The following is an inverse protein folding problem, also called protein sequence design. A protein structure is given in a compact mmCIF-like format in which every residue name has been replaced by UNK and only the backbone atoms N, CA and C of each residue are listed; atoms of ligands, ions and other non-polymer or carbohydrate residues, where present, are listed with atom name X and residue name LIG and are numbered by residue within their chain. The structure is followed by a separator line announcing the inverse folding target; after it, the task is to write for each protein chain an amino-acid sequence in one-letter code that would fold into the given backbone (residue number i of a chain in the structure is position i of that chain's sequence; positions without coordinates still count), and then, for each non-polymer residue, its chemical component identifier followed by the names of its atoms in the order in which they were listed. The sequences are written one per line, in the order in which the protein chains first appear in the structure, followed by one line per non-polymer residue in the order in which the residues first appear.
data_IF_104513934930
#
_entry.id   IF_104513934930
#
_cell.length_a   1.000
_cell.length_b   1.000
_cell.length_c   1.000
_cell.angle_alpha   90.00
_cell.angle_beta   90.00
_cell.angle_gamma   90.00
#
_symmetry.space_group_name_H-M   'P 1'
#
loop_
_entity.id
_entity.type
_entity.pdbx_description
1 polymer ?
#
# COMPACT_ATOMS: atom_id res chain seq x y z
N UNK A 1 6.93 -12.22 -15.01
CA UNK A 1 6.98 -11.12 -14.28
C UNK A 1 6.12 -11.01 -12.43
N UNK A 2 7.29 -11.12 -11.64
CA UNK A 2 7.37 -12.07 -10.19
C UNK A 2 7.98 -10.72 -9.49
N UNK A 3 7.18 -9.77 -9.10
CA UNK A 3 7.04 -9.02 -8.14
C UNK A 3 7.00 -9.17 -6.32
N UNK A 4 8.71 -9.28 -5.53
CA UNK A 4 8.58 -9.32 -4.30
C UNK A 4 8.17 -7.73 -3.49
N UNK A 5 6.89 -7.34 -3.06
CA UNK A 5 6.40 -6.39 -2.36
C UNK A 5 6.81 -6.64 -0.86
N UNK A 6 7.39 -5.41 -0.97
CA UNK A 6 8.07 -5.10 0.95
C UNK A 6 6.90 -4.55 1.76
N UNK A 7 5.84 -5.15 2.78
CA UNK A 7 4.78 -5.29 3.06
C UNK A 7 5.09 -4.38 4.86
N UNK A 8 6.28 -4.02 5.03
CA UNK A 8 6.40 -3.39 6.32
C UNK A 8 5.57 -2.43 6.25
N UNK A 9 5.49 -1.18 5.54
CA UNK A 9 4.60 -0.06 5.67
C UNK A 9 3.50 0.00 5.46
N UNK A 10 2.90 -0.80 4.77
CA UNK A 10 1.39 -1.61 4.79
C UNK A 10 0.49 -0.46 5.71
N UNK A 11 -0.55 0.22 5.18
CA UNK A 11 -0.48 1.06 3.70
C UNK A 11 0.20 2.05 3.06
N UNK A 12 1.06 2.61 3.66
CA UNK A 12 1.33 3.57 3.44
C UNK A 12 2.99 3.47 2.18
N UNK A 13 3.54 2.31 2.31
CA UNK A 13 4.19 1.97 1.11
C UNK A 13 4.18 2.53 -0.08
N UNK A 14 5.34 2.34 -0.62
CA UNK A 14 5.44 2.61 -1.73
C UNK A 14 6.62 1.51 -2.78
N UNK A 15 5.82 0.32 -3.25
CA UNK A 15 6.34 -1.05 -4.10
C UNK A 15 7.12 -0.65 -4.84
N UNK A 16 8.80 -0.88 -5.02
CA UNK A 16 9.32 -0.93 -6.14
C UNK A 16 9.47 -2.55 -6.82
N UNK A 17 8.67 -2.28 -8.00
CA UNK A 17 9.33 -3.78 -8.71
C UNK A 17 10.31 -3.57 -10.24
N UNK A 18 11.20 -4.51 -10.23
CA UNK A 18 12.14 -4.61 -10.84
C UNK A 18 12.17 -5.37 -12.25
N UNK A 19 11.73 -5.25 -13.11
CA UNK A 19 11.28 -5.64 -14.58
C UNK A 19 12.87 -5.70 -15.30
N UNK A 20 13.33 -7.13 -15.56
CA UNK A 20 14.31 -7.19 -16.35
C UNK A 20 14.33 -7.74 -17.50
N UNK A 21 15.14 -7.79 -19.41
CA UNK A 21 14.60 -8.09 -20.15
C UNK A 21 15.71 -8.03 -20.58
N UNK A 22 16.47 -9.16 -21.04
CA UNK A 22 17.46 -9.43 -21.62
C UNK A 22 17.22 -10.60 -23.50
N UNK A 23 18.19 -9.60 -24.59
CA UNK A 23 17.89 -10.22 -25.57
C UNK A 23 19.38 -11.37 -25.74
N UNK A 24 18.69 -12.56 -26.06
CA UNK A 24 19.94 -13.46 -25.97
C UNK A 24 20.54 -14.14 -27.12
N UNK A 25 19.81 -13.62 -28.01
CA UNK A 25 20.53 -13.62 -29.70
C UNK A 25 21.25 -12.50 -30.16
N UNK A 26 21.46 -11.57 -29.36
CA UNK A 26 22.01 -10.45 -30.33
C UNK A 26 22.99 -10.19 -28.95
N UNK A 27 24.15 -8.84 -30.29
CA UNK A 27 25.59 -8.79 -29.23
C UNK A 27 25.21 -7.40 -28.70
N UNK A 28 25.81 -6.99 -27.89
CA UNK A 28 26.09 -5.55 -27.31
C UNK A 28 26.42 -4.09 -28.57
N UNK A 29 26.53 -4.88 -29.27
CA UNK A 29 26.94 -3.76 -30.83
C UNK A 29 25.76 -3.66 -31.79
N UNK A 30 24.98 -4.85 -31.78
CA UNK A 30 23.73 -4.86 -32.45
C UNK A 30 22.15 -4.60 -31.88
N UNK A 31 22.37 -3.89 -30.08
CA UNK A 31 21.23 -3.16 -29.36
C UNK A 31 21.43 -1.97 -29.30
N UNK A 32 20.91 -0.99 -29.80
CA UNK A 32 20.81 0.37 -29.07
C UNK A 32 19.31 0.74 -27.91
N UNK A 33 19.98 0.97 -26.72
CA UNK A 33 18.61 1.41 -25.74
C UNK A 33 18.66 2.98 -25.96
N UNK A 34 17.01 3.11 -26.31
CA UNK A 34 16.60 4.71 -26.16
C UNK A 34 15.95 4.71 -24.71
N UNK A 35 16.63 5.57 -24.23
CA UNK A 35 16.09 6.03 -22.65
C UNK A 35 14.88 6.91 -22.65
N UNK A 36 14.84 7.44 -23.80
CA UNK A 36 13.70 8.61 -23.61
C UNK A 36 12.67 8.01 -24.34
N UNK A 37 12.29 6.43 -24.94
CA UNK A 37 11.17 6.37 -25.75
C UNK A 37 10.45 5.67 -24.29
N UNK A 38 10.96 5.24 -22.85
CA UNK A 38 10.12 4.94 -21.75
C UNK A 38 8.94 5.75 -21.48
N UNK A 39 7.75 5.68 -22.35
CA UNK A 39 6.55 6.07 -21.63
C UNK A 39 5.29 5.71 -21.00
N UNK A 40 5.27 6.16 -19.97
CA UNK A 40 4.02 5.44 -19.37
C UNK A 40 2.74 5.80 -19.63
N UNK A 41 1.95 5.35 -19.88
CA UNK A 41 0.42 5.61 -20.26
C UNK A 41 0.53 6.28 -18.56
N UNK A 42 -0.14 7.49 -18.21
CA UNK A 42 -0.11 8.00 -17.27
C UNK A 42 -2.30 8.22 -17.14
N UNK A 43 -2.35 6.95 -18.30
CA UNK A 43 -3.99 6.36 -17.43
C UNK A 43 -3.97 6.31 -15.92
N UNK A 44 -4.94 6.82 -15.00
CA UNK A 44 -4.94 6.31 -13.59
C UNK A 44 -5.74 5.14 -13.69
N UNK A 45 -4.89 3.88 -12.97
CA UNK A 45 -5.56 2.85 -12.95
C UNK A 45 -6.33 3.03 -12.46
N UNK A 46 -7.96 2.93 -12.86
CA UNK A 46 -9.15 3.41 -12.98
C UNK A 46 -9.62 1.79 -11.45
N UNK A 47 -9.50 2.29 -10.37
CA UNK A 47 -10.08 1.26 -9.21
C UNK A 47 -8.95 0.73 -8.73
N UNK A 48 -7.85 0.92 -9.03
CA UNK A 48 -6.41 0.36 -8.21
C UNK A 48 -6.17 0.49 -6.87
N UNK A 49 -4.99 -0.50 -6.69
CA UNK A 49 -4.99 -0.39 -5.36
C UNK A 49 -3.46 0.71 -5.00
N UNK A 50 -3.12 1.33 -6.49
CA UNK A 50 -2.45 2.22 -5.79
C UNK A 50 -2.30 3.33 -7.26
N UNK A 51 -1.63 4.48 -6.75
CA UNK A 51 -1.79 5.82 -7.50
C UNK A 51 -0.42 5.71 -8.33
N UNK A 52 -0.77 6.73 -9.53
CA UNK A 52 -0.05 7.12 -9.88
C UNK A 52 1.24 6.26 -10.56
N UNK A 53 1.49 5.34 -11.24
CA UNK A 53 2.34 4.85 -11.19
C UNK A 53 3.68 5.04 -12.30
N UNK A 54 4.79 5.00 -12.13
CA UNK A 54 6.05 5.51 -12.72
C UNK A 54 7.01 4.85 -12.75
N UNK A 55 7.37 4.68 -13.89
CA UNK A 55 8.44 3.55 -14.69
C UNK A 55 9.87 4.27 -15.02
N UNK A 56 11.13 3.95 -14.19
CA UNK A 56 11.87 4.13 -14.14
C UNK A 56 13.29 3.21 -15.28
N UNK A 57 13.99 3.72 -15.80
CA UNK A 57 15.07 2.89 -16.26
C UNK A 57 16.49 2.98 -15.14
N UNK A 58 16.54 1.63 -14.34
CA UNK A 58 17.50 1.92 -13.80
C UNK A 58 18.95 1.32 -13.99
N UNK A 59 19.06 0.52 -14.88
CA UNK A 59 20.71 -0.07 -15.12
C UNK A 59 20.57 -0.71 -16.75
N UNK A 60 21.43 -0.43 -17.69
CA UNK A 60 21.64 -0.96 -18.42
C UNK A 60 22.89 -1.66 -19.11
N UNK A 61 22.85 -2.61 -19.23
CA UNK A 61 24.54 -3.70 -19.55
C UNK A 61 24.10 -4.32 -20.69
N UNK A 62 24.89 -3.87 -21.49
CA UNK A 62 24.66 -4.27 -23.18
C UNK A 62 23.28 -4.63 -23.16
N UNK A 63 23.03 -6.09 -23.47
CA UNK A 63 21.46 -6.78 -24.58
C UNK A 63 20.71 -6.61 -22.87
N UNK A 64 21.51 -6.59 -21.81
CA UNK A 64 20.06 -6.55 -20.82
C UNK A 64 19.73 -5.31 -20.20
N UNK A 65 18.16 -5.35 -19.87
CA UNK A 65 18.16 -3.44 -19.39
C UNK A 65 17.05 -4.17 -18.08
N UNK A 66 16.97 -3.11 -17.22
CA UNK A 66 16.50 -3.04 -15.63
C UNK A 66 15.39 -2.37 -16.00
N UNK A 67 14.57 -2.15 -15.90
CA UNK A 67 13.41 -1.24 -15.37
C UNK A 67 12.87 -1.66 -13.72
N UNK A 68 12.63 -0.05 -13.08
CA UNK A 68 11.73 -0.07 -11.81
C UNK A 68 10.67 0.65 -11.93
N UNK A 69 9.35 -0.19 -11.58
CA UNK A 69 7.96 0.42 -11.39
C UNK A 69 7.86 0.68 -10.21
N UNK A 70 7.59 2.09 -9.84
CA UNK A 70 7.41 2.95 -8.90
C UNK A 70 5.81 2.65 -8.72
N UNK A 71 4.89 1.72 -7.46
CA UNK A 71 3.62 1.93 -7.19
C UNK A 71 3.41 2.43 -6.23
N UNK A 72 3.16 3.65 -5.88
CA UNK A 72 2.80 4.15 -4.25
C UNK A 72 1.40 3.45 -4.10
N UNK A 73 0.66 3.38 -2.78
CA UNK A 73 -0.19 3.01 -2.44
C UNK A 73 -1.38 3.89 -2.51
N UNK A 74 -2.56 3.74 -2.85
CA UNK A 74 -3.60 4.28 -2.59
C UNK A 74 -4.24 4.47 -1.04
N UNK A 75 -4.03 5.18 -0.14
CA UNK A 75 -3.79 4.59 1.81
C UNK A 75 -5.38 5.51 1.92
N UNK A 76 -5.95 6.17 0.75
CA UNK A 76 -7.06 6.43 1.15
C UNK A 76 -8.36 6.01 2.28
N UNK A 77 -8.51 4.81 1.03
CA UNK A 77 -9.51 4.01 1.77
C UNK A 77 -9.76 3.40 2.70
N UNK A 78 -8.13 2.79 3.00
CA UNK A 78 -7.80 2.39 4.41
C UNK A 78 -7.88 3.35 5.78
N UNK A 79 -7.33 4.41 5.21
CA UNK A 79 -7.83 5.96 6.61
C UNK A 79 -8.88 6.00 7.30
N UNK A 80 -9.70 5.74 6.22
CA UNK A 80 -11.58 6.04 6.65
C UNK A 80 -12.40 4.45 7.02
N UNK A 81 -11.41 3.59 6.95
CA UNK A 81 -12.60 1.83 6.67
C UNK A 81 -11.58 1.78 7.99
N UNK A 82 -10.35 1.93 8.38
CA UNK A 82 -9.71 1.15 9.61
C UNK A 82 -9.28 1.70 10.39
N UNK A 83 -8.41 2.84 10.08
CA UNK A 83 -7.85 3.78 10.87
C UNK A 83 -9.05 4.77 11.83
N UNK A 84 -9.77 5.15 11.37
CA UNK A 84 -10.98 6.15 11.36
C UNK A 84 -11.89 5.30 12.78
N UNK A 85 -12.44 4.15 12.00
CA UNK A 85 -13.22 3.42 13.10
C UNK A 85 -12.99 2.95 14.32
N UNK A 86 -11.23 2.37 14.45
CA UNK A 86 -10.60 2.25 15.56
C UNK A 86 -10.33 3.15 16.21
N UNK A 87 -10.30 4.51 15.61
CA UNK A 87 -9.89 5.84 16.31
C UNK A 87 -11.43 6.01 17.47
N UNK A 88 -12.38 6.18 16.74
CA UNK A 88 -13.65 6.04 17.21
C UNK A 88 -13.82 5.15 18.47
N UNK A 89 -13.73 3.58 18.51
CA UNK A 89 -13.65 2.84 19.55
C UNK A 89 -12.79 3.36 20.68
N UNK A 90 -11.66 3.64 20.43
CA UNK A 90 -10.60 4.10 21.54
C UNK A 90 -11.25 5.41 21.96
N UNK A 91 -11.57 6.57 21.77
CA UNK A 91 -12.23 7.46 22.12
C UNK A 91 -13.57 6.97 23.12
N UNK A 92 -14.74 6.19 22.25
CA UNK A 92 -15.58 5.39 23.23
C UNK A 92 -15.73 4.71 24.40
N UNK A 93 -13.89 4.00 24.60
CA UNK A 93 -13.85 3.25 25.84
C UNK A 93 -12.99 4.51 26.67
N UNK A 94 -12.57 5.44 26.09
CA UNK A 94 -11.98 6.44 27.12
C UNK A 94 -13.23 7.32 27.55
N UNK A 95 -13.91 7.86 26.61
CA UNK A 95 -15.51 8.06 27.47
C UNK A 95 -16.00 7.59 28.91
N UNK A 96 -15.82 6.06 28.75
CA UNK A 96 -16.37 5.41 29.88
C UNK A 96 -15.72 6.09 31.63
N UNK A 97 -14.58 6.37 31.21
CA UNK A 97 -13.82 7.08 32.56
C UNK A 97 -14.88 8.27 32.77
N UNK A 98 -15.35 8.77 32.26
CA UNK A 98 -16.27 10.30 32.59
C UNK A 98 -17.40 9.85 33.14
N UNK A 99 -17.50 8.62 32.77
CA UNK A 99 -19.21 8.30 34.12
C UNK A 99 -18.56 8.00 35.41
N UNK A 100 -19.92 8.01 36.17
CA UNK A 100 -19.95 7.67 37.71
C UNK A 100 -19.39 6.68 38.44
N UNK A 101 -18.90 6.26 39.06
CA UNK A 101 -18.29 5.22 39.91
C UNK A 101 -19.44 4.09 39.79
N UNK A 102 -20.54 4.51 40.67
CA UNK A 102 -21.77 3.73 40.51
C UNK A 102 -22.59 2.88 39.30
N UNK A 103 -21.65 3.97 38.24
CA UNK A 103 -22.25 2.86 36.89
C UNK A 103 -21.44 2.05 36.60
N UNK A 104 -21.26 0.96 36.91
CA UNK A 104 -20.15 0.08 36.78
C UNK A 104 -20.64 -0.74 35.05
N UNK A 105 -21.72 -1.28 35.27
CA UNK A 105 -22.43 -2.02 34.46
C UNK A 105 -22.48 -1.51 33.23
N UNK A 106 -22.62 0.08 33.12
CA UNK A 106 -22.51 0.79 31.94
C UNK A 106 -21.28 0.42 31.43
N UNK A 107 -20.34 1.13 32.39
CA UNK A 107 -18.93 0.80 31.74
C UNK A 107 -18.70 -0.34 31.31
N UNK A 108 -18.83 -1.81 31.70
CA UNK A 108 -18.15 -2.50 31.33
C UNK A 108 -19.20 -3.30 30.18
N UNK A 109 -20.26 -2.67 29.46
CA UNK A 109 -21.26 -3.26 28.66
C UNK A 109 -20.53 -2.34 27.39
N UNK A 110 -20.27 -1.12 27.59
CA UNK A 110 -19.59 -0.15 26.30
C UNK A 110 -18.21 -1.07 26.15
N UNK A 111 -17.59 -1.14 27.12
CA UNK A 111 -15.87 -1.95 26.31
C UNK A 111 -15.69 -3.15 25.87
N UNK A 112 -17.03 -4.13 26.74
CA UNK A 112 -17.20 -5.36 25.92
C UNK A 112 -17.95 -5.44 24.45
N UNK A 113 -19.18 -4.31 24.24
CA UNK A 113 -18.95 -4.00 23.04
C UNK A 113 -17.91 -3.36 22.24
N UNK A 114 -17.38 -2.80 22.99
CA UNK A 114 -16.45 -1.85 22.03
C UNK A 114 -14.95 -3.05 21.20
N UNK A 115 -14.84 -3.95 22.29
CA UNK A 115 -14.13 -5.20 21.87
C UNK A 115 -14.77 -6.24 20.77
N UNK A 116 -15.91 -6.55 21.03
CA UNK A 116 -16.69 -7.23 20.20
C UNK A 116 -16.76 -6.06 18.53
N UNK A 117 -17.07 -5.09 18.64
CA UNK A 117 -16.55 -4.11 17.11
C UNK A 117 -15.66 -4.41 16.38
N UNK A 118 -14.42 -4.29 17.53
CA UNK A 118 -13.22 -4.41 17.51
C UNK A 118 -12.50 -5.93 16.68
N UNK A 119 -13.19 -6.84 17.41
CA UNK A 119 -13.16 -8.00 16.66
C UNK A 119 -13.19 -8.19 15.22
N UNK A 120 -14.61 -7.89 15.40
CA UNK A 120 -15.51 -8.10 14.10
C UNK A 120 -14.76 -7.44 12.80
N UNK A 121 -13.92 -5.85 13.56
CA UNK A 121 -13.34 -5.46 12.06
C UNK A 121 -11.99 -5.67 11.62
N UNK A 122 -11.44 -6.62 12.10
CA UNK A 122 -10.12 -7.96 12.31
C UNK A 122 -10.78 -8.68 11.77
N UNK A 123 -11.50 -9.42 11.38
CA UNK A 123 -12.24 -10.99 11.53
C UNK A 123 -12.66 -11.23 9.71
#
# INVERSE_FOLDING_TARGET
FICNMDLFLFPFDIQKCKMEFELGYLTEEDVMWDRNMVKVSQEKLKGGLFDSPQLKISEIKGTRVELVLSLPRKFGAFVFNIFLPCLVMVLLGLLTHAFPVDAFTDRVTINLSCLIVMAALFT
#
